data_IF_627543960734
#
_entry.id   IF_627543960734
#
_cell.length_a   1.000
_cell.length_b   1.000
_cell.length_c   1.000
_cell.angle_alpha   90.00
_cell.angle_beta   90.00
_cell.angle_gamma   90.00
#
_symmetry.space_group_name_H-M   'P 1'
#
loop_
_entity.id
_entity.type
_entity.pdbx_description
1 polymer ?
#
# COMPACT_ATOMS: atom_id res chain seq x y z
N UNK A 1 -14.60 -60.12 -30.86
CA UNK A 1 -13.46 -59.24 -31.33
C UNK A 1 -12.73 -58.15 -30.44
N UNK A 2 -11.69 -58.48 -30.23
CA UNK A 2 -10.46 -57.63 -30.09
C UNK A 2 -11.00 -56.62 -29.13
N UNK A 3 -11.30 -56.13 -27.28
CA UNK A 3 -9.69 -55.86 -26.53
C UNK A 3 -10.02 -54.01 -25.52
N UNK A 4 -9.63 -53.97 -24.11
CA UNK A 4 -9.23 -54.31 -23.58
C UNK A 4 -9.33 -52.86 -22.57
N UNK A 5 -9.65 -52.84 -21.51
CA UNK A 5 -10.04 -52.25 -20.21
C UNK A 5 -8.43 -52.05 -19.66
N UNK A 6 -8.03 -50.89 -19.02
CA UNK A 6 -6.88 -50.81 -17.85
C UNK A 6 -7.93 -49.77 -17.16
N UNK A 7 -8.90 -49.58 -15.78
CA UNK A 7 -8.63 -50.25 -14.63
C UNK A 7 -7.03 -49.29 -13.98
N UNK A 8 -7.61 -48.65 -12.47
CA UNK A 8 -7.04 -48.90 -11.31
C UNK A 8 -5.99 -47.77 -11.01
N UNK A 9 -5.65 -47.05 -9.95
CA UNK A 9 -5.20 -47.25 -8.67
C UNK A 9 -4.46 -47.49 -8.10
N UNK A 10 -3.49 -46.82 -7.75
CA UNK A 10 -2.23 -46.98 -6.82
C UNK A 10 -2.66 -46.86 -4.96
N UNK A 11 -2.75 -47.50 -4.22
CA UNK A 11 -2.82 -47.30 -3.14
C UNK A 11 -1.24 -47.26 -2.56
N UNK A 12 -1.25 -47.50 -0.88
CA UNK A 12 -0.03 -47.40 -0.09
C UNK A 12 0.25 -48.58 0.06
N UNK A 13 1.79 -48.08 0.49
CA UNK A 13 2.92 -48.93 0.55
C UNK A 13 3.55 -47.78 2.07
N UNK A 14 3.64 -48.62 3.09
CA UNK A 14 4.31 -48.59 3.92
C UNK A 14 5.47 -49.52 4.73
N UNK A 15 6.83 -49.40 5.41
CA UNK A 15 7.23 -50.23 5.99
C UNK A 15 8.51 -49.51 5.98
N UNK A 16 9.41 -49.71 7.65
CA UNK A 16 10.42 -49.33 8.12
C UNK A 16 11.58 -50.44 8.10
N UNK A 17 12.40 -49.96 9.10
CA UNK A 17 13.59 -50.26 9.51
C UNK A 17 14.94 -50.67 8.88
N UNK A 18 16.33 -50.11 9.11
CA UNK A 18 17.30 -50.95 9.85
C UNK A 18 17.90 -49.81 10.95
N UNK A 19 18.21 -50.37 12.38
CA UNK A 19 19.25 -49.86 13.15
C UNK A 19 20.44 -50.05 13.07
N UNK A 20 21.36 -48.98 13.42
CA UNK A 20 22.60 -49.11 13.53
C UNK A 20 23.43 -47.84 14.48
N UNK A 21 23.96 -47.99 16.28
CA UNK A 21 24.55 -47.90 17.01
C UNK A 21 25.97 -47.89 16.70
N UNK A 22 26.81 -46.89 17.01
CA UNK A 22 28.41 -46.79 17.72
C UNK A 22 28.77 -46.08 17.74
N UNK A 23 29.47 -45.61 19.29
CA UNK A 23 29.55 -44.31 20.33
C UNK A 23 31.36 -44.08 20.49
N UNK A 24 30.88 -42.88 20.64
CA UNK A 24 32.29 -42.56 21.66
C UNK A 24 33.55 -42.52 20.88
N UNK A 25 34.62 -41.33 21.43
CA UNK A 25 35.86 -41.06 21.11
C UNK A 25 35.83 -38.86 21.55
N UNK A 26 35.77 -39.91 22.71
CA UNK A 26 36.31 -37.86 23.88
C UNK A 26 37.51 -38.38 23.63
N UNK A 27 38.75 -37.63 23.41
CA UNK A 27 40.07 -36.62 23.89
C UNK A 27 40.27 -35.27 23.94
N UNK A 28 41.22 -34.93 25.16
CA UNK A 28 41.59 -34.11 25.82
C UNK A 28 42.72 -33.10 25.17
N UNK A 29 42.42 -32.05 25.61
CA UNK A 29 43.16 -30.51 25.27
C UNK A 29 44.70 -31.09 26.06
N UNK A 30 45.80 -30.41 25.54
CA UNK A 30 46.88 -29.30 26.44
C UNK A 30 48.27 -28.94 25.13
N UNK A 31 48.42 -27.80 25.54
CA UNK A 31 49.02 -26.50 24.77
C UNK A 31 49.85 -26.33 24.58
N UNK A 32 50.71 -25.10 23.46
CA UNK A 32 52.60 -25.19 23.69
C UNK A 32 52.44 -24.23 22.13
N UNK A 33 52.86 -23.25 21.87
CA UNK A 33 53.61 -21.95 23.08
C UNK A 33 53.37 -20.85 22.03
N UNK A 34 54.09 -19.48 22.53
CA UNK A 34 53.67 -18.20 21.83
C UNK A 34 55.21 -18.46 20.97
N UNK A 35 54.68 -17.54 19.37
CA UNK A 35 55.85 -16.35 19.25
C UNK A 35 55.02 -15.15 18.77
N UNK A 36 55.95 -14.09 19.86
CA UNK A 36 55.65 -12.67 19.72
C UNK A 36 56.16 -12.33 18.22
N UNK A 37 55.06 -11.76 17.42
CA UNK A 37 55.90 -10.77 16.82
C UNK A 37 54.86 -8.98 16.56
N UNK A 38 55.33 -8.20 16.73
CA UNK A 38 55.12 -6.68 16.83
C UNK A 38 55.20 -6.31 15.44
N UNK A 39 54.27 -6.37 14.70
CA UNK A 39 54.16 -4.87 13.63
C UNK A 39 52.34 -4.25 13.54
N UNK A 40 52.40 -3.50 13.23
CA UNK A 40 51.50 -2.34 13.27
C UNK A 40 49.85 -2.40 12.39
N UNK A 41 49.07 -1.84 12.82
CA UNK A 41 47.70 -1.11 12.59
C UNK A 41 47.50 -1.77 10.95
N UNK A 42 46.05 -2.65 10.43
CA UNK A 42 44.93 -1.48 11.76
C UNK A 42 43.73 -2.31 10.82
N UNK A 43 42.83 -2.89 12.37
CA UNK A 43 41.63 -3.99 11.86
C UNK A 43 40.90 -3.80 11.09
N UNK A 44 39.95 -4.56 10.24
CA UNK A 44 39.37 -5.54 11.36
C UNK A 44 37.88 -5.03 11.20
N UNK A 45 37.20 -5.78 9.93
CA UNK A 45 35.99 -5.56 9.79
C UNK A 45 35.07 -5.72 10.78
N UNK A 46 34.68 -4.70 10.96
CA UNK A 46 33.28 -4.29 11.57
C UNK A 46 31.87 -4.69 10.56
N UNK A 47 31.26 -5.60 11.19
CA UNK A 47 29.69 -6.04 11.08
C UNK A 47 28.90 -4.67 10.83
N UNK A 48 28.43 -4.16 10.25
CA UNK A 48 27.68 -2.50 9.12
C UNK A 48 26.48 -4.21 9.63
N UNK A 49 25.42 -4.43 10.83
CA UNK A 49 24.11 -4.48 10.90
C UNK A 49 23.32 -4.01 9.79
N UNK A 50 22.46 -4.93 9.04
CA UNK A 50 21.42 -4.71 8.19
C UNK A 50 20.33 -3.68 8.96
N UNK A 51 20.24 -2.17 8.78
CA UNK A 51 19.62 -1.10 9.53
C UNK A 51 19.28 0.11 8.62
N UNK A 52 19.56 -0.03 7.24
CA UNK A 52 19.39 1.08 6.53
C UNK A 52 19.22 0.77 4.95
N UNK A 53 18.11 0.14 4.88
CA UNK A 53 17.66 0.46 3.52
C UNK A 53 16.80 1.77 3.53
N UNK A 54 17.89 2.88 3.49
CA UNK A 54 17.46 4.19 4.34
C UNK A 54 16.98 4.52 2.36
N UNK A 55 15.53 5.11 2.35
CA UNK A 55 15.04 6.02 1.26
C UNK A 55 15.70 5.85 -0.29
N UNK A 56 15.51 4.61 -0.89
CA UNK A 56 15.91 4.06 -2.34
C UNK A 56 15.06 5.59 -3.08
N UNK A 57 16.18 5.99 -4.20
CA UNK A 57 15.37 7.09 -5.23
C UNK A 57 16.16 8.54 -4.44
N UNK A 58 15.90 9.18 -5.37
CA UNK A 58 16.45 10.74 -5.31
C UNK A 58 15.92 11.82 -4.78
N UNK A 59 16.37 12.39 -4.03
CA UNK A 59 15.55 14.06 -3.32
C UNK A 59 15.24 14.47 -4.34
N UNK A 60 13.53 15.17 -4.64
CA UNK A 60 13.52 16.15 -5.41
C UNK A 60 14.07 17.44 -5.11
N UNK A 61 14.69 18.27 -5.40
CA UNK A 61 15.43 19.37 -5.25
C UNK A 61 14.92 20.91 -4.78
N UNK A 62 13.59 20.64 -5.11
CA UNK A 62 12.52 21.90 -4.24
C UNK A 62 11.40 21.22 -3.76
N UNK A 63 11.61 21.21 -2.28
CA UNK A 63 10.84 20.72 -1.62
C UNK A 63 9.62 22.11 -0.63
N UNK A 64 8.80 21.33 -0.26
CA UNK A 64 8.20 22.54 0.35
C UNK A 64 8.36 22.77 2.15
N UNK A 65 8.63 23.85 2.38
CA UNK A 65 8.76 24.59 3.77
C UNK A 65 7.82 24.58 4.81
N UNK A 66 6.34 24.23 4.11
CA UNK A 66 4.83 24.33 4.96
C UNK A 66 5.08 23.42 6.16
N UNK A 67 4.43 23.45 7.35
CA UNK A 67 4.49 23.61 8.65
C UNK A 67 3.24 23.45 9.01
N UNK A 68 2.29 23.51 8.48
CA UNK A 68 1.03 23.04 8.68
C UNK A 68 0.67 22.48 10.60
N UNK A 69 0.10 23.46 11.36
CA UNK A 69 -0.32 22.77 12.64
C UNK A 69 1.28 22.26 13.21
N UNK A 70 2.33 22.94 12.99
CA UNK A 70 3.65 22.27 13.55
C UNK A 70 4.08 20.85 13.68
N UNK A 71 3.28 20.20 12.04
CA UNK A 71 3.48 18.85 12.18
C UNK A 71 4.98 18.83 11.26
N UNK A 72 5.60 17.17 11.47
CA UNK A 72 6.74 17.50 11.05
C UNK A 72 6.54 16.65 9.66
N UNK A 73 7.65 16.77 8.74
CA UNK A 73 7.55 15.36 7.72
C UNK A 73 7.97 14.65 8.08
N UNK A 74 7.68 13.53 7.41
CA UNK A 74 8.23 12.08 7.64
C UNK A 74 9.58 11.87 6.73
N UNK A 75 9.61 12.79 5.91
CA UNK A 75 10.75 12.46 4.91
C UNK A 75 11.06 13.37 3.75
N UNK A 76 11.94 13.84 3.06
CA UNK A 76 11.63 14.41 1.91
C UNK A 76 10.96 13.98 0.43
N UNK A 77 10.98 14.54 -0.07
CA UNK A 77 9.88 13.82 -1.43
C UNK A 77 11.01 13.44 -2.46
N UNK A 78 10.53 12.20 -3.02
CA UNK A 78 11.99 11.43 -4.28
C UNK A 78 10.79 11.70 -5.87
N UNK A 79 11.77 12.34 -6.48
CA UNK A 79 11.63 12.44 -7.81
C UNK A 79 11.40 11.58 -8.49
N UNK A 80 9.50 11.77 -9.64
CA UNK A 80 9.30 10.75 -10.09
C UNK A 80 10.71 9.93 -10.87
N UNK A 81 10.30 8.31 -10.81
CA UNK A 81 11.06 7.53 -11.89
C UNK A 81 12.92 7.52 -11.51
N UNK A 82 13.01 8.20 -10.13
CA UNK A 82 14.04 7.54 -9.63
C UNK A 82 14.85 6.47 -8.90
N UNK A 83 13.59 5.69 -8.61
CA UNK A 83 14.12 4.43 -8.71
C UNK A 83 13.27 3.20 -9.50
N UNK A 84 13.45 2.24 -9.56
CA UNK A 84 13.16 0.88 -10.02
C UNK A 84 11.67 0.99 -10.24
N UNK A 85 11.28 1.15 -8.66
CA UNK A 85 9.83 0.83 -8.36
C UNK A 85 9.04 2.13 -8.88
N UNK A 86 9.14 3.38 -8.62
CA UNK A 86 9.03 4.44 -9.16
C UNK A 86 8.64 4.64 -10.79
N UNK A 87 9.83 4.22 -11.47
CA UNK A 87 9.70 4.21 -12.98
C UNK A 87 8.58 3.16 -13.42
N UNK A 88 8.68 2.28 -12.66
CA UNK A 88 7.34 0.78 -13.10
C UNK A 88 6.00 1.89 -12.65
N UNK A 89 6.23 2.23 -11.51
CA UNK A 89 5.16 3.50 -11.43
C UNK A 89 4.21 4.27 -12.85
N UNK A 90 5.20 4.73 -12.97
CA UNK A 90 5.05 5.82 -14.20
C UNK A 90 4.62 5.43 -15.21
N UNK A 91 5.05 3.84 -15.93
CA UNK A 91 5.02 3.44 -17.24
C UNK A 91 3.73 2.68 -16.88
N UNK A 92 3.46 1.97 -15.71
CA UNK A 92 2.51 0.93 -16.01
C UNK A 92 1.65 0.97 -14.91
N UNK A 93 1.37 2.19 -14.29
CA UNK A 93 -0.10 2.41 -12.81
C UNK A 93 -0.34 3.72 -13.17
N UNK A 94 0.51 4.46 -13.38
CA UNK A 94 -0.09 6.33 -13.40
C UNK A 94 -1.18 5.77 -14.75
N UNK A 95 -0.47 5.86 -15.84
CA UNK A 95 -2.16 5.81 -17.02
C UNK A 95 -3.07 4.72 -16.64
N UNK A 96 -2.97 3.71 -15.52
CA UNK A 96 -4.56 3.34 -15.32
C UNK A 96 -5.33 3.86 -14.22
N UNK A 97 -3.82 4.96 -13.20
CA UNK A 97 -4.41 5.86 -12.16
C UNK A 97 -5.10 7.12 -13.41
N UNK A 98 -4.44 7.88 -14.34
CA UNK A 98 -5.11 8.55 -14.53
C UNK A 98 -6.70 8.55 -15.45
N UNK A 99 -6.65 7.46 -16.07
CA UNK A 99 -7.54 6.84 -16.58
C UNK A 99 -8.71 6.54 -15.59
N UNK A 100 -8.41 6.25 -14.45
CA UNK A 100 -9.62 6.07 -13.17
C UNK A 100 -10.06 7.64 -12.91
N UNK A 101 -9.00 8.13 -12.81
CA UNK A 101 -9.33 9.58 -12.61
C UNK A 101 -10.40 10.61 -13.41
N UNK A 102 -10.00 10.30 -14.64
CA UNK A 102 -11.13 10.66 -15.98
C UNK A 102 -12.52 10.23 -16.16
N UNK A 103 -12.18 8.58 -15.95
CA UNK A 103 -13.41 8.29 -15.70
C UNK A 103 -14.48 8.65 -14.65
N UNK A 104 -14.09 8.29 -13.23
CA UNK A 104 -14.26 8.26 -11.80
C UNK A 104 -14.67 9.95 -11.43
N UNK A 105 -13.58 10.77 -11.49
CA UNK A 105 -13.24 11.72 -10.79
C UNK A 105 -13.31 12.95 -11.69
N UNK A 106 -13.83 12.90 -12.77
CA UNK A 106 -13.78 14.03 -14.09
C UNK A 106 -14.32 15.70 -13.29
N UNK A 107 -13.60 16.38 -13.57
CA UNK A 107 -14.52 17.87 -12.93
C UNK A 107 -15.96 18.06 -13.12
N UNK A 108 -16.40 18.70 -11.72
CA UNK A 108 -17.94 19.07 -12.03
C UNK A 108 -18.68 17.67 -11.99
N UNK A 109 -17.98 16.68 -11.83
CA UNK A 109 -18.69 14.97 -11.99
C UNK A 109 -19.02 14.81 -10.74
N UNK A 110 -20.15 15.20 -9.49
CA UNK A 110 -20.74 14.92 -7.99
C UNK A 110 -21.04 13.43 -8.23
N UNK A 111 -20.26 12.67 -7.10
CA UNK A 111 -20.33 11.25 -6.98
C UNK A 111 -21.62 10.89 -6.05
N UNK A 112 -22.41 10.51 -6.52
CA UNK A 112 -23.68 9.69 -5.93
C UNK A 112 -24.01 9.25 -4.82
N UNK A 113 -23.33 7.88 -5.22
CA UNK A 113 -23.34 6.57 -4.13
C UNK A 113 -21.51 6.23 -3.42
N UNK A 114 -21.57 7.18 -2.44
CA UNK A 114 -20.39 6.79 -1.75
C UNK A 114 -20.17 6.01 -1.16
N UNK A 115 -20.86 5.12 -0.32
CA UNK A 115 -21.10 3.78 0.09
C UNK A 115 -20.27 3.03 -0.69
N UNK A 116 -20.23 2.96 -1.87
CA UNK A 116 -19.17 1.45 -2.31
C UNK A 116 -17.99 2.14 -2.99
N UNK A 117 -17.71 3.03 -2.60
CA UNK A 117 -16.16 4.27 -3.01
C UNK A 117 -15.67 5.00 -1.76
N UNK A 118 -16.09 5.15 -0.30
CA UNK A 118 -15.90 5.52 0.47
C UNK A 118 -15.11 4.66 1.16
N UNK A 119 -13.72 4.92 1.57
CA UNK A 119 -13.04 4.34 2.75
C UNK A 119 -13.44 3.86 4.28
N UNK A 120 -14.48 3.12 4.58
CA UNK A 120 -14.88 3.31 5.82
C UNK A 120 -13.64 2.80 6.95
N UNK A 121 -13.08 3.99 8.02
CA UNK A 121 -11.49 4.51 8.66
C UNK A 121 -11.12 3.02 9.14
N UNK A 122 -11.82 2.05 9.33
CA UNK A 122 -11.47 0.51 9.71
C UNK A 122 -10.81 -0.27 8.79
N UNK A 123 -11.41 -0.10 7.41
CA UNK A 123 -10.84 -0.86 5.99
C UNK A 123 -8.89 -0.70 5.89
N UNK A 124 -8.36 0.64 6.43
CA UNK A 124 -7.35 0.82 5.79
C UNK A 124 -6.29 0.05 6.68
N UNK A 125 -6.42 -1.09 7.50
CA UNK A 125 -5.71 -1.75 8.54
C UNK A 125 -5.23 -2.79 7.45
N UNK A 126 -3.44 -3.14 7.17
CA UNK A 126 -2.83 -3.61 7.11
C UNK A 126 -2.84 -5.29 7.17
N UNK A 127 -3.42 -5.89 6.50
CA UNK A 127 -3.75 -7.44 6.80
C UNK A 127 -2.29 -7.95 7.26
N UNK A 128 -1.43 -7.63 6.20
CA UNK A 128 -0.25 -8.31 5.93
C UNK A 128 0.80 -7.41 6.12
N UNK A 129 1.77 -7.42 6.96
CA UNK A 129 3.08 -6.54 6.73
C UNK A 129 3.55 -5.89 5.33
N UNK A 130 3.64 -4.72 4.94
CA UNK A 130 4.16 -4.22 4.02
C UNK A 130 4.38 -2.95 4.02
N UNK A 131 5.69 -3.13 2.59
CA UNK A 131 6.66 -1.61 2.62
C UNK A 131 5.39 -1.06 2.31
N UNK A 132 5.16 0.40 2.87
CA UNK A 132 4.19 1.37 2.32
C UNK A 132 4.91 2.60 1.72
N UNK A 133 4.58 3.05 0.16
CA UNK A 133 4.88 3.77 -0.15
C UNK A 133 3.69 4.51 -1.13
N UNK A 134 3.52 6.14 -1.04
CA UNK A 134 2.55 7.43 -1.65
C UNK A 134 3.33 8.23 -2.49
N UNK A 135 2.37 8.22 -3.68
CA UNK A 135 2.82 8.62 -5.21
C UNK A 135 1.90 10.15 -4.94
N UNK A 136 2.11 10.87 -5.38
CA UNK A 136 1.58 12.03 -5.76
C UNK A 136 0.48 11.72 -6.99
N UNK A 137 -1.15 11.80 -7.09
CA UNK A 137 -1.47 11.35 -8.89
C UNK A 137 -1.59 12.72 -9.44
N UNK A 138 -2.34 13.89 -8.66
CA UNK A 138 -2.94 15.28 -9.23
C UNK A 138 -3.84 15.98 -8.19
N UNK A 139 -3.81 17.27 -8.45
CA UNK A 139 -4.74 18.03 -8.01
C UNK A 139 -5.69 19.00 -8.67
N UNK A 140 -7.44 18.67 -8.37
CA UNK A 140 -7.56 19.60 -9.51
C UNK A 140 -8.37 21.60 -8.78
N UNK A 141 -7.66 21.29 -7.38
CA UNK A 141 -8.29 22.71 -6.13
C UNK A 141 -7.54 23.87 -6.47
N UNK A 142 -8.04 24.75 -6.10
CA UNK A 142 -7.45 25.95 -6.06
C UNK A 142 -5.96 26.35 -4.79
N UNK A 143 -6.92 25.26 -3.69
CA UNK A 143 -5.98 25.20 -2.18
C UNK A 143 -4.48 24.61 -2.43
N UNK A 144 -3.73 25.06 -1.77
CA UNK A 144 -2.86 24.80 -1.15
C UNK A 144 -2.45 23.61 -0.47
N UNK A 145 -2.99 22.51 -0.60
CA UNK A 145 -3.56 21.31 0.39
C UNK A 145 -2.40 20.74 0.93
N UNK A 146 -2.43 20.16 2.51
CA UNK A 146 -1.18 19.48 2.80
C UNK A 146 -1.80 17.85 3.29
N UNK A 147 -1.16 16.69 2.84
CA UNK A 147 -1.62 15.44 2.48
C UNK A 147 -0.26 14.91 4.25
N UNK A 148 -1.38 14.43 4.70
CA UNK A 148 -0.59 13.33 6.10
C UNK A 148 -1.25 12.28 6.07
N UNK A 149 -0.67 11.37 7.11
CA UNK A 149 -0.96 10.09 7.76
C UNK A 149 -0.71 10.10 9.25
N UNK A 150 -1.69 9.23 9.93
CA UNK A 150 -1.46 8.63 11.25
C UNK A 150 -1.21 7.14 11.52
N UNK A 151 -0.67 6.85 12.41
CA UNK A 151 -0.98 5.03 12.46
C UNK A 151 -0.97 4.88 13.98
N UNK A 152 -1.25 5.72 14.51
CA UNK A 152 -1.11 5.52 16.03
C UNK A 152 -2.75 6.64 16.84
N UNK A 153 -3.39 7.06 15.52
CA UNK A 153 -4.42 7.98 15.83
C UNK A 153 -5.38 8.54 15.02
N UNK A 154 -5.95 9.15 14.67
CA UNK A 154 -7.42 9.76 13.50
C UNK A 154 -6.84 11.22 13.98
N UNK A 155 -6.47 11.36 12.08
CA UNK A 155 -6.28 12.26 12.08
C UNK A 155 -5.11 13.09 13.00
N UNK A 156 -4.50 14.66 13.21
CA UNK A 156 -4.08 15.47 13.97
C UNK A 156 -4.16 15.25 15.15
N UNK A 157 -4.96 14.86 16.23
CA UNK A 157 -5.68 15.17 16.95
C UNK A 157 -5.30 14.33 18.44
N UNK A 158 -4.40 13.16 17.65
CA UNK A 158 -3.97 12.36 18.75
C UNK A 158 -2.51 12.02 17.99
N UNK A 159 -1.94 10.76 19.12
CA UNK A 159 -0.93 9.65 18.13
C UNK A 159 0.01 10.54 17.81
N UNK A 160 1.35 10.31 16.65
CA UNK A 160 2.50 10.31 16.22
C UNK A 160 2.08 11.37 14.46
N UNK A 161 0.92 11.86 13.86
CA UNK A 161 0.28 12.58 13.00
C UNK A 161 2.01 13.01 11.74
N UNK A 162 2.29 12.44 10.87
CA UNK A 162 3.15 13.46 10.05
C UNK A 162 2.41 14.05 8.86
N UNK A 163 3.26 14.22 8.30
CA UNK A 163 3.02 14.93 6.68
C UNK A 163 4.23 14.24 5.85
N UNK A 164 3.35 13.88 4.31
CA UNK A 164 3.67 13.18 3.29
C UNK A 164 4.28 14.52 2.45
N UNK A 165 3.11 15.31 2.21
CA UNK A 165 3.43 16.38 1.02
C UNK A 165 2.78 17.31 1.80
N UNK A 166 3.89 18.42 2.19
CA UNK A 166 3.35 19.56 3.34
C UNK A 166 3.04 20.63 2.28
N UNK A 167 2.60 20.81 1.17
CA UNK A 167 2.14 21.25 -0.33
C UNK A 167 2.29 20.72 -1.48
N UNK A 168 0.88 19.75 -1.66
CA UNK A 168 0.27 19.03 -2.56
C UNK A 168 0.07 19.37 -3.67
N UNK A 169 1.16 20.41 -4.04
CA UNK A 169 0.49 21.23 -5.61
C UNK A 169 1.24 20.83 -6.46
N UNK A 170 1.07 21.61 -7.80
CA UNK A 170 1.68 21.02 -8.71
C UNK A 170 1.28 21.98 -9.85
N UNK A 171 2.20 22.37 -11.01
CA UNK A 171 2.33 23.54 -12.09
C UNK A 171 1.51 23.50 -13.08
N UNK A 172 1.12 22.09 -13.03
CA UNK A 172 0.30 21.14 -13.77
C UNK A 172 -0.95 20.83 -13.43
N UNK A 173 -1.87 20.88 -13.61
CA UNK A 173 -3.30 20.14 -13.43
C UNK A 173 -3.59 18.92 -14.60
N UNK A 174 -3.68 17.92 -13.76
CA UNK A 174 -3.78 16.23 -14.02
C UNK A 174 -4.61 16.22 -15.42
N UNK A 175 -5.35 17.44 -15.91
CA UNK A 175 -6.18 17.54 -17.10
C UNK A 175 -4.79 18.29 -17.80
N UNK A 176 -4.16 18.92 -17.86
CA UNK A 176 -2.91 19.67 -18.55
C UNK A 176 -1.79 18.80 -18.83
N UNK A 177 -1.45 18.71 -20.15
CA UNK A 177 -0.56 18.02 -20.78
C UNK A 177 0.71 18.70 -20.74
N UNK A 178 1.19 19.91 -19.77
CA UNK A 178 2.35 21.00 -19.97
C UNK A 178 3.75 19.53 -19.91
N UNK A 179 4.43 19.66 -21.27
CA UNK A 179 5.80 18.75 -20.97
C UNK A 179 7.23 18.89 -20.80
N UNK A 180 6.43 20.49 -19.98
CA UNK A 180 8.23 20.95 -19.34
C UNK A 180 7.71 21.99 -17.89
N UNK A 181 7.03 20.64 -17.20
CA UNK A 181 6.73 21.30 -15.74
C UNK A 181 7.61 22.46 -14.85
N UNK A 182 7.25 23.32 -14.87
CA UNK A 182 8.63 23.94 -13.64
C UNK A 182 8.02 24.15 -12.00
N UNK A 183 8.84 23.20 -11.36
CA UNK A 183 9.01 23.31 -10.18
C UNK A 183 8.97 24.56 -8.94
N UNK A 184 8.13 25.40 -8.39
CA UNK A 184 8.17 25.90 -7.39
C UNK A 184 8.09 25.56 -5.59
N UNK A 185 8.62 26.12 -4.72
CA UNK A 185 8.00 26.19 -3.52
C UNK A 185 6.66 25.77 -2.91
N UNK A 186 5.90 26.34 -4.11
CA UNK A 186 4.20 26.36 -3.60
C UNK A 186 3.71 25.75 -4.43
N UNK A 187 4.57 24.89 -5.57
CA UNK A 187 4.00 23.66 -6.67
C UNK A 187 5.04 22.97 -6.75
N UNK A 188 5.65 22.71 -5.78
CA UNK A 188 6.77 21.21 -5.85
C UNK A 188 6.88 20.12 -6.67
N UNK A 189 5.11 19.17 -6.66
CA UNK A 189 5.35 17.82 -6.90
C UNK A 189 4.91 18.08 -8.21
N UNK A 190 5.13 16.64 -8.80
CA UNK A 190 4.52 16.33 -10.15
C UNK A 190 3.76 14.91 -10.35
N UNK A 191 2.98 14.66 -10.83
CA UNK A 191 2.58 12.95 -10.76
C UNK A 191 3.68 12.05 -11.08
N UNK A 192 3.62 11.24 -10.04
CA UNK A 192 4.53 9.77 -9.56
C UNK A 192 5.61 10.68 -8.96
N UNK A 193 5.76 11.64 -8.37
CA UNK A 193 6.42 11.98 -7.16
C UNK A 193 6.60 10.97 -5.89
N UNK A 194 7.05 10.84 -4.93
CA UNK A 194 6.71 9.63 -3.98
C UNK A 194 7.82 10.05 -2.44
N UNK A 195 6.58 9.34 -1.48
CA UNK A 195 7.84 9.09 -0.12
C UNK A 195 7.35 7.89 0.28
N UNK A 196 8.62 7.33 0.28
CA UNK A 196 8.78 5.93 1.17
C UNK A 196 8.10 6.36 2.77
N UNK A 197 7.19 5.75 2.92
CA UNK A 197 6.67 5.76 4.60
C UNK A 197 7.26 4.88 5.59
N UNK A 198 7.71 3.89 4.99
CA UNK A 198 8.17 2.63 5.50
C UNK A 198 7.77 1.55 5.63
N UNK A 199 8.33 0.07 6.70
CA UNK A 199 8.03 -0.72 6.91
C UNK A 199 6.53 -1.19 7.61
N UNK A 200 5.77 -1.33 7.71
CA UNK A 200 4.41 -1.85 8.92
C UNK A 200 4.53 -2.76 8.74
N UNK A 201 3.98 -3.57 10.03
CA UNK A 201 3.49 -4.50 10.33
C UNK A 201 1.76 -4.69 10.46
N UNK A 202 1.36 -6.13 10.26
CA UNK A 202 -0.21 -6.41 10.16
C UNK A 202 -0.75 -6.07 11.52
N UNK A 203 -2.05 -5.54 11.12
CA UNK A 203 -2.86 -5.05 11.94
C UNK A 203 -2.50 -3.31 12.01
N UNK A 204 -1.52 -2.72 11.72
CA UNK A 204 -1.12 -1.32 11.45
C UNK A 204 -2.57 -0.71 10.76
N UNK A 205 -2.91 -0.01 11.47
CA UNK A 205 -4.34 1.07 10.67
C UNK A 205 -3.37 2.23 9.60
N UNK A 206 -3.33 2.29 8.56
CA UNK A 206 -2.89 3.79 8.31
C UNK A 206 -4.19 4.94 7.50
N UNK A 207 -4.46 5.93 8.93
CA UNK A 207 -5.17 7.08 8.94
C UNK A 207 -4.47 7.93 7.77
N UNK A 208 -4.85 8.14 6.59
CA UNK A 208 -4.36 9.35 6.03
C UNK A 208 -5.62 10.41 5.52
N UNK A 209 -5.04 11.62 5.76
CA UNK A 209 -5.43 12.97 6.34
C UNK A 209 -5.35 14.23 5.26
N UNK A 210 -6.31 14.97 4.75
CA UNK A 210 -5.99 16.34 4.06
C UNK A 210 -5.91 17.74 5.09
N UNK A 211 -5.07 18.18 4.80
CA UNK A 211 -5.35 19.94 5.96
C UNK A 211 -5.59 20.93 4.65
N UNK A 212 -6.82 21.00 4.17
CA UNK A 212 -6.94 22.13 3.50
C UNK A 212 -6.75 23.20 3.43
N UNK A 213 -5.82 23.83 2.73
CA UNK A 213 -4.78 24.92 2.22
C UNK A 213 -3.87 24.85 3.10
N UNK A 214 -3.23 23.80 3.66
CA UNK A 214 -2.51 23.83 4.98
C UNK A 214 -1.27 24.30 4.73
N UNK A 215 -0.98 24.43 3.30
CA UNK A 215 0.47 25.02 2.94
C UNK A 215 0.41 26.52 3.29
N UNK A 216 -0.92 27.05 3.39
CA UNK A 216 -1.19 29.05 3.32
C UNK A 216 -2.00 28.79 5.17
N UNK A 217 -1.73 28.08 5.64
CA UNK A 217 -2.22 28.12 7.05
C UNK A 217 -3.50 27.71 7.45
N UNK A 218 -4.57 26.65 6.21
CA UNK A 218 -5.42 26.32 6.50
C UNK A 218 -5.45 25.52 7.46
N UNK A 219 -6.60 25.16 8.45
CA UNK A 219 -6.99 24.50 9.95
C UNK A 219 -7.86 23.33 9.82
N UNK A 220 -8.84 23.47 8.79
CA UNK A 220 -9.56 22.26 7.96
C UNK A 220 -9.08 20.82 7.88
N UNK A 221 -8.95 19.72 8.67
CA UNK A 221 -8.81 18.43 8.23
C UNK A 221 -9.22 17.40 8.30
N UNK A 222 -9.08 16.83 6.91
CA UNK A 222 -10.73 15.87 6.66
C UNK A 222 -10.12 14.26 6.81
N UNK A 223 -10.27 13.44 7.05
CA UNK A 223 -9.74 12.05 7.35
C UNK A 223 -10.88 10.78 6.45
N UNK A 224 -10.62 9.82 6.20
CA UNK A 224 -11.82 8.68 6.20
C UNK A 224 -12.94 9.25 6.58
N UNK A 225 -12.91 9.16 8.44
CA UNK A 225 -14.36 8.78 9.25
C UNK A 225 -15.02 10.62 9.06
N UNK A 226 -16.06 10.37 8.24
CA UNK A 226 -16.82 11.86 8.19
C UNK A 226 -17.19 12.15 9.27
N UNK A 227 -17.79 11.02 10.72
CA UNK A 227 -18.22 11.51 11.57
C UNK A 227 -17.19 12.31 13.01
N UNK A 228 -15.65 12.53 12.36
CA UNK A 228 -14.85 13.61 12.70
C UNK A 228 -14.36 14.88 12.10
N UNK A 229 -14.60 14.35 10.67
CA UNK A 229 -14.66 15.85 9.91
C UNK A 229 -15.38 16.93 10.47
N UNK A 230 -14.92 18.16 10.36
CA UNK A 230 -15.33 19.43 11.06
C UNK A 230 -16.71 19.74 10.95
N UNK A 231 -17.21 19.09 9.20
CA UNK A 231 -18.71 19.35 9.24
C UNK A 231 -19.44 17.88 9.18
N UNK A 232 -18.99 17.38 9.58
CA UNK A 232 -19.39 15.64 9.33
C UNK A 232 -19.95 14.85 8.16
N UNK A 233 -19.17 15.43 6.94
CA UNK A 233 -19.37 14.75 5.85
C UNK A 233 -18.35 14.25 5.25
N UNK A 234 -18.29 13.52 3.91
CA UNK A 234 -17.30 12.66 3.58
C UNK A 234 -16.56 13.59 2.54
N UNK A 235 -15.11 13.54 3.17
CA UNK A 235 -14.22 14.14 2.11
C UNK A 235 -13.54 13.35 1.17
N UNK A 236 -13.20 12.13 1.98
CA UNK A 236 -12.02 10.78 1.17
C UNK A 236 -12.90 9.71 0.53
N UNK A 237 -12.34 9.67 -0.73
CA UNK A 237 -12.58 8.80 -1.34
C UNK A 237 -11.60 7.60 -1.80
N UNK A 238 -11.73 5.98 -2.20
CA UNK A 238 -11.05 4.98 -2.34
C UNK A 238 -10.93 4.67 -3.48
N UNK A 239 -10.19 4.12 -4.17
CA UNK A 239 -10.40 2.90 -5.46
C UNK A 239 -9.32 2.79 -5.68
N UNK A 240 -9.48 0.84 -5.82
CA UNK A 240 -8.71 0.11 -5.24
C UNK A 240 -7.93 0.35 -7.22
N UNK A 241 -6.68 0.34 -7.29
CA UNK A 241 -6.76 0.48 -9.35
C UNK A 241 -6.15 -1.05 -9.72
N UNK A 242 -6.73 -0.89 -10.71
CA UNK A 242 -7.18 -2.59 -11.32
C UNK A 242 -5.84 -3.34 -11.35
N UNK A 243 -5.53 -4.74 -10.65
CA UNK A 243 -4.65 -5.45 -10.87
C UNK A 243 -3.43 -5.27 -10.50
N UNK A 244 -3.29 -4.26 -9.24
CA UNK A 244 -2.60 -3.95 -9.00
C UNK A 244 -2.29 -4.09 -7.18
N UNK A 245 -1.13 -3.30 -6.79
CA UNK A 245 -1.24 -3.16 -5.07
C UNK A 245 -1.51 -2.01 -4.56
N UNK A 246 -1.87 -0.97 -5.28
CA UNK A 246 -2.44 0.74 -5.21
C UNK A 246 -4.22 0.50 -4.94
N UNK A 247 -3.93 1.46 -4.21
CA UNK A 247 -5.55 1.84 -3.67
C UNK A 247 -4.64 4.04 -4.64
N UNK A 248 -6.12 4.06 -5.40
CA UNK A 248 -6.35 5.72 -5.21
C UNK A 248 -7.30 6.36 -4.22
N UNK A 249 -6.16 6.96 -3.64
CA UNK A 249 -7.08 8.05 -2.41
C UNK A 249 -7.30 9.38 -2.98
N UNK A 250 -8.79 9.98 -3.20
CA UNK A 250 -8.80 11.23 -3.22
C UNK A 250 -9.77 12.01 -2.35
N UNK A 251 -9.32 13.33 -2.54
CA UNK A 251 -9.90 14.06 -1.49
C UNK A 251 -10.99 15.26 -2.17
N UNK A 252 -11.91 15.68 -1.39
CA UNK A 252 -12.52 17.10 -1.42
C UNK A 252 -12.36 17.93 -0.93
N UNK A 253 -11.87 19.33 -0.89
CA UNK A 253 -11.10 19.98 0.15
C UNK A 253 -12.03 21.14 1.01
N UNK A 254 -13.31 21.48 0.25
CA UNK A 254 -13.88 22.76 0.18
C UNK A 254 -15.08 22.27 1.53
N UNK A 255 -15.07 22.88 2.56
CA UNK A 255 -15.96 22.76 3.88
C UNK A 255 -17.41 22.87 3.27
N UNK A 256 -18.24 21.77 3.81
CA UNK A 256 -19.90 21.51 3.04
C UNK A 256 -19.73 20.60 1.68
N UNK A 257 -18.14 20.58 1.30
CA UNK A 257 -18.22 19.33 0.46
C UNK A 257 -18.28 19.58 -0.94
N UNK A 258 -17.64 20.68 -1.38
CA UNK A 258 -18.15 21.40 -2.84
C UNK A 258 -18.68 21.16 -3.72
N UNK A 259 -18.45 20.96 -4.91
CA UNK A 259 -18.67 20.31 -5.94
C UNK A 259 -18.87 18.58 -6.00
N UNK A 260 -18.18 18.29 -5.16
CA UNK A 260 -18.35 16.62 -4.42
C UNK A 260 -17.70 15.81 -5.85
N UNK A 261 -17.00 16.46 -6.22
CA UNK A 261 -16.22 15.21 -7.72
C UNK A 261 -14.84 14.57 -7.14
N UNK A 262 -14.70 14.85 -5.83
CA UNK A 262 -13.02 14.44 -5.31
C UNK A 262 -11.82 14.79 -6.08
N UNK A 263 -11.64 15.15 -6.89
CA UNK A 263 -10.38 15.42 -7.60
C UNK A 263 -9.39 16.96 -6.87
N UNK A 264 -9.73 17.15 -5.59
CA UNK A 264 -9.08 18.19 -5.58
C UNK A 264 -7.85 17.99 -4.71
N UNK A 265 -7.34 16.88 -4.06
CA UNK A 265 -6.23 16.59 -3.84
C UNK A 265 -5.70 14.66 -4.22
N UNK A 266 -5.04 13.89 -4.95
CA UNK A 266 -4.99 12.59 -5.29
C UNK A 266 -3.93 11.93 -5.09
N UNK A 267 -3.66 10.62 -4.69
CA UNK A 267 -2.42 10.32 -4.66
C UNK A 267 -2.88 8.27 -4.23
N UNK A 268 -1.64 7.80 -4.76
CA UNK A 268 -1.63 6.91 -4.65
C UNK A 268 -0.70 5.80 -3.92
N UNK A 269 -1.55 4.68 -3.22
CA UNK A 269 -0.90 4.06 -2.54
C UNK A 269 -0.51 2.81 -2.07
N UNK A 270 0.70 2.65 -2.55
CA UNK A 270 1.43 0.69 -2.34
C UNK A 270 0.90 0.33 -1.27
N UNK A 271 -0.05 -0.24 -1.08
CA UNK A 271 0.16 -1.39 0.15
C UNK A 271 0.61 -2.74 0.50
N UNK A 272 0.43 -3.25 -1.03
CA UNK A 272 0.81 -4.69 -1.46
C UNK A 272 -0.23 -5.03 -1.79
N UNK A 273 -0.49 -6.19 -2.98
CA UNK A 273 -1.12 -6.95 -3.66
C UNK A 273 -2.35 -7.97 -2.23
N UNK A 274 -1.80 -8.58 -1.63
CA UNK A 274 -2.11 -9.30 -0.25
C UNK A 274 -3.54 -8.34 0.47
N UNK A 275 -3.13 -6.96 0.50
CA UNK A 275 -3.91 -6.20 1.63
C UNK A 275 -4.60 -5.52 0.55
N UNK A 276 -4.65 -4.69 -1.09
CA UNK A 276 -5.24 -4.65 -1.43
C UNK A 276 -6.39 -5.56 -1.65
N UNK A 277 -5.91 -6.63 -1.79
CA UNK A 277 -7.30 -7.68 -2.30
C UNK A 277 -8.33 -8.01 -1.08
N UNK A 278 -7.72 -8.18 0.31
CA UNK A 278 -8.36 -8.30 1.71
C UNK A 278 -9.55 -6.86 1.75
N UNK A 279 -9.12 -5.95 1.07
CA UNK A 279 -10.27 -4.62 1.06
C UNK A 279 -11.18 -4.86 0.00
N UNK A 280 -10.91 -5.59 -1.24
CA UNK A 280 -12.12 -5.66 -2.09
C UNK A 280 -12.67 -6.85 -1.59
N UNK A 281 -13.01 -7.54 -0.16
CA UNK A 281 -13.57 -8.86 0.20
C UNK A 281 -13.15 -9.86 -0.74
N UNK A 282 -13.67 -10.93 -0.28
CA UNK A 282 -13.61 -12.75 -1.02
C UNK A 282 -14.54 -12.01 -2.30
N UNK A 283 -13.88 -12.90 -3.51
CA UNK A 283 -14.23 -12.98 -4.75
C UNK A 283 -15.89 -13.34 -4.64
N UNK A 284 -16.72 -12.63 -5.37
CA UNK A 284 -18.01 -13.63 -4.86
C UNK A 284 -18.38 -14.87 -5.14
N UNK A 285 -17.42 -15.15 -6.54
CA UNK A 285 -17.38 -16.52 -7.37
C UNK A 285 -16.67 -17.29 -6.82
N UNK A 286 -15.89 -17.15 -5.72
CA UNK A 286 -14.82 -18.43 -4.89
C UNK A 286 -16.03 -19.28 -3.99
N UNK A 287 -17.09 -18.10 -3.57
CA UNK A 287 -18.46 -18.83 -2.67
C UNK A 287 -19.92 -19.55 -4.03
N UNK A 288 -19.75 -18.84 -4.74
CA UNK A 288 -19.93 -19.20 -5.86
C UNK A 288 -19.67 -20.46 -6.22
N UNK A 289 -18.49 -21.04 -6.49
CA UNK A 289 -18.01 -22.22 -6.87
C UNK A 289 -18.55 -22.96 -6.39
N UNK A 290 -17.92 -22.84 -4.98
CA UNK A 290 -17.68 -23.77 -3.40
C UNK A 290 -19.42 -24.07 -3.47
N UNK A 291 -20.09 -23.17 -3.58
CA UNK A 291 -21.63 -24.04 -3.50
C UNK A 291 -22.00 -24.73 -4.35
N UNK A 292 -21.87 -24.35 -5.80
CA UNK A 292 -22.45 -24.97 -6.78
C UNK A 292 -21.26 -26.78 -6.82
N UNK A 293 -20.12 -26.48 -6.83
CA UNK A 293 -19.15 -28.09 -6.33
C UNK A 293 -20.13 -28.92 -5.33
N UNK A 294 -20.27 -28.07 -3.95
CA UNK A 294 -21.62 -28.91 -2.73
C UNK A 294 -22.66 -29.37 -2.95
N UNK A 295 -23.43 -28.71 -3.64
CA UNK A 295 -25.26 -28.83 -4.62
C UNK A 295 -24.39 -30.04 -5.48
N UNK A 296 -23.54 -29.90 -6.29
CA UNK A 296 -23.46 -31.25 -7.48
C UNK A 296 -22.72 -32.48 -6.71
N UNK A 297 -22.15 -32.16 -5.98
CA UNK A 297 -21.28 -33.62 -5.02
C UNK A 297 -23.27 -34.08 -4.54
N UNK A 298 -23.50 -33.19 -3.48
CA UNK A 298 -24.81 -33.53 -2.87
C UNK A 298 -26.00 -34.19 -3.63
N UNK A 299 -26.16 -33.98 -4.85
CA UNK A 299 -26.90 -34.36 -6.08
C UNK A 299 -26.18 -35.73 -6.11
N UNK A 300 -25.15 -35.98 -6.79
CA UNK A 300 -24.51 -37.23 -6.98
C UNK A 300 -24.71 -38.14 -6.05
N UNK A 301 -24.64 -37.78 -4.82
CA UNK A 301 -24.67 -38.86 -3.58
C UNK A 301 -26.02 -39.08 -3.22
N UNK A 302 -26.87 -38.29 -3.45
CA UNK A 302 -28.26 -38.82 -3.31
C UNK A 302 -28.80 -39.60 -4.40
N UNK A 303 -28.60 -39.48 -5.70
CA UNK A 303 -28.65 -40.17 -6.48
C UNK A 303 -28.15 -41.80 -6.39
N UNK A 304 -26.76 -41.90 -6.53
CA UNK A 304 -25.88 -43.12 -5.73
C UNK A 304 -26.63 -44.31 -4.50
N UNK A 305 -27.08 -43.17 -3.88
CA UNK A 305 -27.99 -43.77 -2.55
C UNK A 305 -29.57 -44.32 -2.94
N UNK A 306 -30.01 -43.54 -3.28
CA UNK A 306 -31.34 -43.90 -3.94
C UNK A 306 -31.02 -45.32 -4.96
N UNK A 307 -30.34 -45.52 -5.81
CA UNK A 307 -29.47 -46.66 -6.46
C UNK A 307 -28.99 -47.86 -5.63
N UNK A 308 -28.84 -47.82 -4.47
CA UNK A 308 -28.98 -48.83 -3.71
C UNK A 308 -29.90 -49.55 -2.83
N UNK A 309 -30.76 -48.91 -2.57
CA UNK A 309 -32.48 -49.63 -2.22
C UNK A 309 -33.14 -49.74 -2.77
N UNK A 310 -33.06 -50.10 -4.57
CA UNK A 310 -33.89 -50.77 -5.14
C UNK A 310 -32.63 -52.42 -6.00
#
# INVERSE_FOLDING_TARGET
MKWLTKCLAVCSLVSPILTGLSTVGLLTLAPIAFADDKDKGKGDDGQKSESQAKNSGKDLEIQSKARPLGLDIVGNVKERGSDTASADFQKSVLPKVQNLINTRLGEQKALGDLKTISLDKNKLKLKTQSDVRVYFAGEGAGYHNSLGFNTKGEGVKSGDPKLIFPDASSSVDYLSKNTNPKRTQSEPLLAGDFVNLGRFGAGTLLDFFLIADGANGGKNVYTANSATNPDRIQHMVAFVVPDSPYLLISFEDLYGGGDRDYNDSMFVVNIGAANVKALSGPEPSTFAMLGTCAMTLGMYRRRKALKKSN
#
